data_IF_906619743675
#
_entry.id   IF_906619743675
#
_cell.length_a   1.000
_cell.length_b   1.000
_cell.length_c   1.000
_cell.angle_alpha   90.00
_cell.angle_beta   90.00
_cell.angle_gamma   90.00
#
_symmetry.space_group_name_H-M   'P 1'
#
loop_
_entity.id
_entity.type
_entity.pdbx_description
1 polymer ?
#
# COMPACT_ATOMS: atom_id res chain seq x y z
N UNK A 1 10.16 -58.09 -21.55
CA UNK A 1 10.46 -57.21 -20.29
C UNK A 1 10.48 -56.11 -21.01
N UNK A 2 10.12 -55.22 -21.14
CA UNK A 2 9.95 -54.00 -21.73
C UNK A 2 10.49 -52.54 -21.09
N UNK A 3 11.67 -51.93 -21.09
CA UNK A 3 11.68 -50.74 -19.99
C UNK A 3 11.41 -49.77 -20.68
N UNK A 4 10.34 -49.08 -20.31
CA UNK A 4 9.82 -47.75 -20.04
C UNK A 4 11.33 -46.37 -20.12
N UNK A 5 11.48 -46.16 -20.54
CA UNK A 5 12.62 -44.93 -20.49
C UNK A 5 11.69 -43.32 -19.79
N UNK A 6 12.32 -42.92 -19.28
CA UNK A 6 11.25 -41.37 -18.39
C UNK A 6 11.65 -40.54 -19.16
N UNK A 7 10.29 -39.46 -19.55
CA UNK A 7 10.48 -38.50 -20.28
C UNK A 7 10.36 -37.08 -19.40
N UNK A 8 11.88 -37.07 -19.86
CA UNK A 8 12.45 -35.35 -19.10
C UNK A 8 11.91 -34.11 -19.85
N UNK A 9 10.97 -33.46 -18.83
CA UNK A 9 9.87 -32.29 -18.59
C UNK A 9 10.76 -31.28 -18.76
N UNK A 10 10.82 -30.75 -20.40
CA UNK A 10 11.53 -29.75 -20.15
C UNK A 10 10.86 -28.53 -19.80
N UNK A 11 11.40 -27.59 -19.22
CA UNK A 11 9.99 -26.20 -18.37
C UNK A 11 10.04 -25.64 -19.36
N UNK A 12 8.90 -24.68 -19.91
CA UNK A 12 8.88 -23.40 -20.97
C UNK A 12 9.73 -22.46 -20.32
N UNK A 13 10.38 -21.84 -21.44
CA UNK A 13 11.26 -20.65 -21.43
C UNK A 13 10.87 -19.32 -21.23
N UNK A 14 10.73 -18.88 -20.12
CA UNK A 14 9.99 -17.56 -19.72
C UNK A 14 10.99 -16.42 -20.26
N UNK A 15 10.00 -15.47 -20.84
CA UNK A 15 10.81 -14.29 -21.80
C UNK A 15 10.31 -12.82 -20.80
N UNK A 16 11.58 -11.88 -20.30
CA UNK A 16 10.95 -10.85 -19.42
C UNK A 16 10.16 -9.69 -19.89
N UNK A 17 9.48 -9.61 -21.43
CA UNK A 17 8.75 -9.30 -22.10
C UNK A 17 7.67 -9.49 -22.97
N UNK A 18 6.86 -9.88 -22.33
CA UNK A 18 5.18 -10.80 -22.67
C UNK A 18 4.65 -9.17 -23.48
N UNK A 19 4.74 -8.85 -24.50
CA UNK A 19 3.78 -7.84 -24.74
C UNK A 19 2.19 -8.78 -25.08
N UNK A 20 1.47 -8.59 -25.24
CA UNK A 20 -0.34 -8.58 -25.08
C UNK A 20 0.05 -8.69 -27.23
N UNK A 21 -0.12 -10.18 -26.96
CA UNK A 21 -0.72 -10.49 -28.75
C UNK A 21 -0.36 -10.51 -30.05
N UNK A 22 1.18 -10.00 -30.53
CA UNK A 22 0.86 -10.35 -32.26
C UNK A 22 2.28 -11.06 -32.62
N UNK A 23 1.45 -12.20 -33.70
CA UNK A 23 2.85 -13.41 -33.91
C UNK A 23 3.20 -12.23 -34.89
N UNK A 24 4.59 -12.75 -35.26
CA UNK A 24 5.33 -12.18 -36.01
C UNK A 24 4.92 -12.94 -37.28
N UNK A 25 4.84 -12.20 -38.42
CA UNK A 25 3.74 -13.02 -39.40
C UNK A 25 5.01 -14.13 -40.45
N UNK A 26 6.27 -13.78 -40.20
CA UNK A 26 7.36 -14.99 -40.52
C UNK A 26 8.10 -15.97 -39.46
N UNK A 27 7.27 -16.60 -38.78
CA UNK A 27 7.95 -17.42 -37.90
C UNK A 27 7.81 -19.26 -38.82
N UNK A 28 8.92 -19.41 -38.73
CA UNK A 28 9.53 -20.98 -38.89
C UNK A 28 8.21 -21.77 -38.20
N UNK A 29 8.20 -22.75 -39.04
CA UNK A 29 7.09 -23.93 -39.20
C UNK A 29 6.66 -24.66 -37.61
N UNK A 30 8.29 -24.76 -36.83
CA UNK A 30 7.45 -24.85 -35.49
C UNK A 30 6.87 -23.60 -34.09
N UNK A 31 6.77 -22.89 -34.85
CA UNK A 31 6.23 -21.52 -33.90
C UNK A 31 4.40 -22.00 -34.29
N UNK A 32 4.37 -22.29 -35.15
CA UNK A 32 2.76 -22.93 -35.41
C UNK A 32 2.16 -24.04 -34.56
N UNK A 33 2.81 -25.35 -33.40
CA UNK A 33 2.52 -25.91 -32.98
C UNK A 33 2.48 -25.48 -31.53
N UNK A 34 3.26 -23.77 -30.99
CA UNK A 34 2.77 -23.63 -29.68
C UNK A 34 1.36 -23.47 -29.37
N UNK A 35 0.80 -23.52 -28.26
CA UNK A 35 -1.15 -23.84 -27.98
C UNK A 35 -0.72 -21.99 -27.92
N UNK A 36 -1.66 -21.40 -28.32
CA UNK A 36 -2.42 -19.90 -29.03
C UNK A 36 -2.99 -19.75 -27.47
N UNK A 37 -1.75 -19.11 -26.58
CA UNK A 37 -2.78 -18.88 -25.21
C UNK A 37 -3.50 -17.62 -25.13
N UNK A 38 -4.84 -17.59 -25.10
CA UNK A 38 -5.59 -16.35 -24.98
C UNK A 38 -5.63 -16.46 -23.42
N UNK A 39 -4.89 -15.07 -22.48
CA UNK A 39 -5.34 -14.91 -21.57
C UNK A 39 -6.67 -14.36 -21.09
N UNK A 40 -7.25 -15.10 -19.96
CA UNK A 40 -8.74 -15.05 -19.84
C UNK A 40 -8.44 -13.56 -19.26
N UNK A 41 -9.64 -12.58 -19.82
CA UNK A 41 -10.53 -11.22 -19.06
C UNK A 41 -11.25 -11.39 -18.00
N UNK A 42 -11.86 -12.20 -17.71
CA UNK A 42 -12.57 -12.96 -16.46
C UNK A 42 -12.50 -14.22 -15.95
N UNK A 43 -12.36 -13.81 -14.70
CA UNK A 43 -12.19 -15.28 -14.46
C UNK A 43 -13.95 -15.82 -13.20
N UNK A 44 -13.69 -17.04 -12.96
CA UNK A 44 -15.03 -17.86 -12.31
C UNK A 44 -15.11 -17.79 -10.86
N UNK A 45 -15.31 -17.06 -9.74
CA UNK A 45 -14.88 -17.21 -8.49
C UNK A 45 -16.19 -17.86 -7.68
N UNK A 46 -16.26 -18.71 -7.37
CA UNK A 46 -17.75 -19.35 -6.90
C UNK A 46 -18.56 -20.12 -8.20
N UNK A 47 -19.79 -19.26 -7.75
CA UNK A 47 -21.01 -19.21 -8.83
C UNK A 47 -20.75 -17.61 -9.84
N UNK A 48 -19.73 -16.88 -9.70
CA UNK A 48 -19.38 -15.42 -10.18
C UNK A 48 -18.46 -15.57 -10.91
N UNK A 49 -18.69 -14.64 -11.68
CA UNK A 49 -17.98 -14.07 -12.79
C UNK A 49 -17.28 -12.51 -12.40
N UNK A 50 -16.18 -12.67 -12.26
CA UNK A 50 -15.31 -11.64 -12.05
C UNK A 50 -15.95 -10.24 -13.07
N UNK A 51 -15.57 -8.83 -12.99
CA UNK A 51 -16.19 -7.90 -14.23
C UNK A 51 -14.99 -7.63 -15.01
N UNK A 52 -14.01 -7.97 -15.05
CA UNK A 52 -12.67 -7.80 -15.72
C UNK A 52 -11.62 -8.77 -14.79
N UNK A 53 -10.47 -7.76 -14.83
CA UNK A 53 -9.23 -8.67 -14.44
C UNK A 53 -9.42 -8.57 -13.00
N UNK A 54 -8.74 -9.25 -12.21
CA UNK A 54 -8.73 -9.12 -10.68
C UNK A 54 -7.97 -8.31 -10.62
N UNK A 55 -7.05 -7.31 -11.30
CA UNK A 55 -6.20 -6.72 -10.94
C UNK A 55 -5.58 -6.02 -12.41
N UNK A 56 -5.43 -4.70 -12.55
CA UNK A 56 -5.31 -4.28 -13.84
C UNK A 56 -3.83 -3.18 -13.84
N UNK A 57 -3.05 -2.87 -14.94
CA UNK A 57 -1.87 -2.62 -14.78
C UNK A 57 -1.62 -1.20 -14.13
N UNK A 58 -2.61 -0.34 -14.50
CA UNK A 58 -2.99 1.07 -13.52
C UNK A 58 -3.31 0.87 -12.30
N UNK A 59 -3.84 -0.27 -11.36
CA UNK A 59 -3.55 -0.61 -9.97
C UNK A 59 -2.23 -1.16 -9.62
N UNK A 60 -1.45 -1.85 -10.46
CA UNK A 60 -0.41 -2.13 -10.29
C UNK A 60 0.67 -0.94 -10.26
N UNK A 61 0.85 -0.17 -11.17
CA UNK A 61 1.75 1.21 -11.18
C UNK A 61 1.26 2.01 -10.05
N UNK A 62 0.08 1.94 -9.33
CA UNK A 62 -0.28 2.87 -8.63
C UNK A 62 0.13 2.29 -6.90
N UNK A 63 0.27 0.78 -7.11
CA UNK A 63 0.50 0.40 -6.06
C UNK A 63 2.15 0.27 -6.12
N UNK A 64 3.19 0.39 -7.45
CA UNK A 64 4.62 0.39 -7.16
C UNK A 64 5.15 1.99 -7.04
N UNK A 65 3.68 3.39 -7.34
CA UNK A 65 4.30 4.12 -6.24
C UNK A 65 4.17 4.70 -5.46
N UNK A 66 3.25 3.97 -4.46
CA UNK A 66 3.14 3.84 -2.94
C UNK A 66 4.33 2.83 -2.09
N UNK A 67 4.81 2.36 -2.74
CA UNK A 67 5.69 1.60 -2.74
C UNK A 67 7.33 2.18 -2.72
N UNK A 68 7.41 2.64 -3.91
CA UNK A 68 8.31 3.45 -4.41
C UNK A 68 8.02 4.93 -2.91
N UNK A 69 7.09 5.37 -2.61
CA UNK A 69 7.03 6.55 -1.69
C UNK A 69 7.32 5.96 -0.15
N UNK A 70 7.27 4.51 0.13
CA UNK A 70 7.40 3.79 0.93
C UNK A 70 9.17 4.37 1.54
N UNK A 71 9.82 3.59 0.37
CA UNK A 71 10.91 3.57 0.12
C UNK A 71 12.26 4.48 0.57
N UNK A 72 11.17 5.61 -0.05
CA UNK A 72 11.85 7.38 -0.75
C UNK A 72 11.27 7.86 0.86
N UNK A 73 10.61 7.68 1.85
CA UNK A 73 10.17 7.79 3.15
C UNK A 73 11.38 7.21 4.17
N UNK A 74 11.68 5.75 3.64
CA UNK A 74 12.75 5.24 4.40
C UNK A 74 13.98 5.80 4.60
N UNK A 75 14.20 6.17 3.35
CA UNK A 75 15.92 6.52 3.05
C UNK A 75 15.30 7.97 3.92
N UNK A 76 14.55 8.81 3.49
CA UNK A 76 14.83 10.07 4.37
C UNK A 76 14.99 9.86 5.92
N UNK A 77 14.19 9.36 6.80
CA UNK A 77 14.25 8.94 8.08
C UNK A 77 15.72 8.92 8.19
N UNK A 78 15.90 7.80 7.68
CA UNK A 78 17.57 6.91 8.06
C UNK A 78 18.62 7.93 7.63
N UNK A 79 18.41 9.09 6.60
CA UNK A 79 19.31 10.08 6.64
C UNK A 79 19.19 11.26 7.40
N UNK A 80 18.34 10.96 8.41
CA UNK A 80 17.80 12.47 9.26
C UNK A 80 19.25 12.98 10.34
N UNK A 81 19.44 13.97 9.47
CA UNK A 81 20.47 14.91 10.81
C UNK A 81 20.12 15.44 11.72
N UNK A 82 19.40 15.37 12.18
CA UNK A 82 17.86 16.39 13.51
C UNK A 82 18.83 15.47 14.75
N UNK A 83 18.74 16.91 15.25
CA UNK A 83 19.24 16.44 16.98
C UNK A 83 17.69 16.49 17.31
N UNK A 84 17.00 15.51 16.98
CA UNK A 84 15.51 15.04 17.50
C UNK A 84 16.04 14.07 18.97
N UNK A 85 15.91 14.41 19.76
CA UNK A 85 15.36 13.91 21.27
C UNK A 85 15.49 12.14 21.54
N UNK A 86 15.97 11.55 22.12
CA UNK A 86 15.63 9.83 21.90
C UNK A 86 15.53 9.50 20.68
N UNK A 87 16.11 10.24 19.69
CA UNK A 87 16.18 9.13 18.63
C UNK A 87 17.72 8.31 18.12
N UNK A 88 17.73 7.22 17.66
CA UNK A 88 18.58 6.43 17.43
C UNK A 88 19.38 6.57 16.77
N UNK A 89 21.14 6.32 17.35
CA UNK A 89 22.32 6.83 15.83
C UNK A 89 21.94 5.78 14.84
N UNK A 90 21.85 4.79 15.27
CA UNK A 90 21.70 3.88 14.08
C UNK A 90 20.75 3.85 12.83
N UNK A 91 20.91 3.65 12.27
CA UNK A 91 20.15 3.65 10.69
C UNK A 91 18.84 3.04 10.85
N UNK A 92 18.89 1.46 11.58
CA UNK A 92 17.76 0.58 11.49
C UNK A 92 16.97 0.43 12.90
N UNK A 93 17.78 1.31 14.00
CA UNK A 93 16.58 1.56 15.02
C UNK A 93 15.88 2.90 14.94
N UNK A 94 16.60 3.78 14.17
CA UNK A 94 16.15 4.82 13.71
C UNK A 94 14.63 4.58 13.06
N UNK A 95 14.47 3.71 12.01
CA UNK A 95 13.71 3.23 10.97
C UNK A 95 12.42 2.69 12.15
N UNK A 96 12.81 1.81 12.78
CA UNK A 96 12.11 0.93 13.43
C UNK A 96 11.42 2.59 14.61
N UNK A 97 11.67 2.86 14.94
CA UNK A 97 11.61 4.28 16.33
C UNK A 97 10.73 5.14 15.32
N UNK A 98 10.85 5.51 14.24
CA UNK A 98 9.97 5.95 13.34
C UNK A 98 8.81 5.15 12.81
N UNK A 99 8.88 3.96 12.68
CA UNK A 99 7.56 3.46 12.61
C UNK A 99 7.11 3.28 14.08
N UNK A 100 7.09 3.27 14.62
CA UNK A 100 6.31 3.08 16.50
C UNK A 100 5.66 4.62 16.43
N UNK A 101 6.44 5.56 15.86
CA UNK A 101 5.75 7.23 16.12
C UNK A 101 4.10 6.95 15.00
N UNK A 102 4.59 6.13 13.71
CA UNK A 102 3.59 6.28 12.77
C UNK A 102 2.29 5.72 13.21
N UNK A 103 2.42 4.33 13.98
CA UNK A 103 1.82 3.81 14.28
C UNK A 103 1.15 4.22 15.52
N UNK A 104 1.35 5.15 16.53
CA UNK A 104 0.14 6.12 17.22
C UNK A 104 -0.49 7.37 16.35
N UNK A 105 0.38 7.58 15.46
CA UNK A 105 -0.67 8.56 14.58
C UNK A 105 -1.82 7.41 13.79
N UNK A 106 -1.14 6.30 13.26
CA UNK A 106 -2.44 5.66 12.31
C UNK A 106 -3.66 5.15 13.32
N UNK A 107 -3.38 4.77 14.87
CA UNK A 107 -4.27 4.69 15.79
C UNK A 107 -5.28 5.71 16.05
N UNK A 108 -4.82 7.15 16.17
CA UNK A 108 -5.73 8.59 16.82
C UNK A 108 -6.30 8.58 15.00
N UNK A 109 -5.75 8.64 13.88
CA UNK A 109 -6.27 8.53 13.01
C UNK A 109 -7.29 7.58 12.33
N UNK A 110 -7.06 6.67 12.64
CA UNK A 110 -8.06 5.37 12.19
C UNK A 110 -9.29 5.71 13.26
N UNK A 111 -9.44 5.70 14.68
CA UNK A 111 -10.32 5.96 15.53
C UNK A 111 -10.97 7.00 15.27
N UNK A 112 -10.66 8.17 14.54
CA UNK A 112 -11.30 9.68 14.16
C UNK A 112 -11.97 9.68 13.30
N UNK A 113 -12.03 8.19 12.18
CA UNK A 113 -12.78 8.22 10.93
C UNK A 113 -14.68 7.82 11.28
N UNK A 114 -14.76 8.26 9.72
CA UNK A 114 -16.16 8.24 9.83
C UNK A 114 -16.62 7.63 9.11
N UNK A 115 -17.81 6.61 8.74
CA UNK A 115 -18.10 6.04 7.45
C UNK A 115 -18.35 7.32 6.19
N UNK A 116 -18.59 8.54 6.72
CA UNK A 116 -18.79 9.65 5.34
C UNK A 116 -17.44 9.94 4.75
N UNK A 117 -16.30 9.51 5.55
CA UNK A 117 -15.24 9.60 5.05
C UNK A 117 -15.04 8.90 3.46
N UNK A 118 -15.68 7.48 3.35
CA UNK A 118 -15.39 7.20 2.22
C UNK A 118 -16.29 7.31 1.39
N UNK A 119 -17.09 8.86 1.50
CA UNK A 119 -17.78 9.08 0.19
C UNK A 119 -17.04 10.57 -0.20
N UNK A 120 -16.29 11.09 0.76
CA UNK A 120 -15.29 11.98 0.37
C UNK A 120 -14.02 11.77 -0.74
N UNK A 121 -13.70 12.74 -1.36
CA UNK A 121 -13.15 12.39 -2.54
C UNK A 121 -11.22 11.75 -1.65
N UNK A 122 -11.24 10.58 -2.45
CA UNK A 122 -9.21 9.90 -1.73
C UNK A 122 -8.51 10.95 -1.66
N UNK A 123 -8.30 12.50 -2.76
CA UNK A 123 -7.28 13.20 -2.60
C UNK A 123 -7.27 14.21 -0.94
N UNK A 124 -8.80 14.29 -0.15
CA UNK A 124 -9.38 15.19 1.22
C UNK A 124 -8.94 14.27 2.27
N UNK A 125 -8.91 12.69 1.83
CA UNK A 125 -9.13 11.64 2.94
C UNK A 125 -7.81 11.19 3.30
N UNK A 126 -7.13 10.46 2.15
CA UNK A 126 -5.61 9.95 2.21
C UNK A 126 -4.49 10.51 3.18
N UNK A 127 -4.66 9.99 4.58
CA UNK A 127 -3.33 10.34 5.75
C UNK A 127 -2.30 10.47 4.84
N UNK A 128 -1.43 11.08 6.00
CA UNK A 128 0.19 11.31 6.03
C UNK A 128 0.81 9.71 5.13
N UNK A 129 1.89 10.07 4.64
CA UNK A 129 2.54 8.38 3.82
C UNK A 129 3.02 7.69 5.41
N UNK A 130 3.10 8.30 6.21
CA UNK A 130 3.84 7.10 7.50
C UNK A 130 2.73 6.70 8.10
N UNK A 131 0.99 7.65 8.33
CA UNK A 131 0.12 6.93 8.49
C UNK A 131 -0.64 5.71 7.61
N UNK A 132 0.04 6.40 6.22
CA UNK A 132 -0.72 5.04 5.42
C UNK A 132 0.32 3.65 4.97
N UNK A 133 1.83 3.76 5.47
CA UNK A 133 2.56 2.77 5.31
C UNK A 133 2.04 1.91 6.15
N UNK A 134 1.31 2.40 7.50
CA UNK A 134 1.24 1.49 8.87
C UNK A 134 -0.62 1.11 7.86
N UNK A 135 -1.33 1.76 7.97
CA UNK A 135 -2.99 1.54 7.47
C UNK A 135 -2.20 0.09 5.95
N UNK A 136 -1.31 0.65 5.38
CA UNK A 136 -1.02 -0.45 4.31
C UNK A 136 -0.75 -2.22 4.48
N UNK A 137 0.04 -1.80 5.84
CA UNK A 137 0.98 -3.28 6.07
C UNK A 137 -0.09 -3.85 6.85
N UNK A 138 -1.28 -2.71 7.71
CA UNK A 138 -2.30 -3.93 8.06
C UNK A 138 -3.50 -4.52 7.33
N UNK A 139 -3.07 -4.10 6.25
CA UNK A 139 -3.85 -4.47 4.79
C UNK A 139 -3.31 -5.60 4.38
N UNK A 140 -2.23 -5.72 4.33
CA UNK A 140 -1.55 -7.11 3.62
C UNK A 140 -2.36 -8.24 4.84
N UNK A 141 -2.87 -8.10 5.82
CA UNK A 141 -3.26 -9.79 5.96
C UNK A 141 -4.66 -9.29 6.24
N UNK A 142 -5.27 -10.02 4.63
CA UNK A 142 -7.03 -9.35 4.30
C UNK A 142 -7.67 -10.23 4.86
N UNK A 143 -7.42 -11.13 5.62
CA UNK A 143 -8.40 -11.99 6.49
C UNK A 143 -8.62 -11.26 7.78
N UNK A 144 -7.93 -10.87 8.39
CA UNK A 144 -7.83 -9.71 9.81
C UNK A 144 -8.63 -8.79 9.52
N UNK A 145 -8.04 -8.09 8.46
CA UNK A 145 -8.43 -7.01 8.26
C UNK A 145 -9.47 -6.74 8.00
N UNK A 146 -10.53 -8.04 6.80
CA UNK A 146 -11.59 -8.04 6.49
C UNK A 146 -12.74 -8.03 8.26
N UNK A 147 -12.11 -8.99 9.01
CA UNK A 147 -12.75 -9.50 9.85
C UNK A 147 -13.06 -8.45 10.86
N UNK A 148 -12.23 -7.53 11.45
CA UNK A 148 -11.66 -6.18 12.40
C UNK A 148 -13.33 -5.64 11.51
N UNK A 149 -13.17 -5.27 9.96
CA UNK A 149 -13.68 -4.10 9.83
C UNK A 149 -15.60 -4.74 9.81
N UNK A 150 -15.85 -5.66 10.03
CA UNK A 150 -17.21 -6.57 10.39
C UNK A 150 -17.32 -6.76 11.61
N UNK A 151 -16.15 -7.41 12.63
CA UNK A 151 -16.75 -6.96 13.76
C UNK A 151 -16.77 -6.09 14.98
N UNK A 152 -15.71 -5.31 14.83
CA UNK A 152 -14.78 -3.79 15.29
C UNK A 152 -15.75 -2.64 14.77
N UNK A 153 -16.70 -2.32 15.69
CA UNK A 153 -17.40 -0.77 14.98
C UNK A 153 -16.92 0.29 14.61
N UNK A 154 -15.39 0.34 15.14
CA UNK A 154 -14.35 1.69 15.30
C UNK A 154 -14.15 0.88 14.02
N UNK A 155 -13.36 0.25 13.43
CA UNK A 155 -12.74 -0.26 12.39
C UNK A 155 -13.70 -0.24 11.19
N UNK A 156 -14.92 -0.07 11.11
CA UNK A 156 -16.02 -0.04 9.47
C UNK A 156 -15.48 0.76 8.94
N UNK A 157 -15.79 2.53 9.48
CA UNK A 157 -15.02 3.59 8.59
C UNK A 157 -13.46 3.29 7.78
N UNK A 158 -12.56 2.49 8.81
CA UNK A 158 -11.57 1.96 8.03
C UNK A 158 -11.31 1.21 6.95
N UNK A 159 -12.38 0.08 7.13
CA UNK A 159 -12.64 -0.58 5.78
C UNK A 159 -13.36 -0.51 5.12
N UNK A 160 -14.61 0.73 5.12
CA UNK A 160 -15.54 1.24 3.99
C UNK A 160 -14.18 2.42 2.89
N UNK A 161 -12.94 2.59 3.40
CA UNK A 161 -12.24 3.63 3.18
C UNK A 161 -11.39 2.93 2.27
N UNK A 162 -10.79 1.97 3.31
CA UNK A 162 -10.23 0.72 2.21
C UNK A 162 -10.67 0.66 1.03
N UNK A 163 -11.83 0.10 0.89
CA UNK A 163 -12.67 -0.36 -0.55
C UNK A 163 -12.69 0.36 -1.26
N UNK A 164 -12.54 1.89 -1.09
CA UNK A 164 -12.63 2.86 -1.68
C UNK A 164 -10.39 3.05 -2.60
N UNK A 165 -9.92 3.30 -1.44
CA UNK A 165 -8.29 3.52 -1.80
C UNK A 165 -8.09 2.49 -2.93
N UNK A 166 -8.30 1.16 -2.42
CA UNK A 166 -8.08 0.17 -3.52
C UNK A 166 -8.41 -0.07 -5.09
N UNK A 167 -9.79 0.70 -4.87
CA UNK A 167 -10.67 1.38 -6.53
C UNK A 167 -9.61 2.46 -7.22
N UNK A 168 -9.09 3.30 -6.24
CA UNK A 168 -8.11 4.81 -6.53
C UNK A 168 -7.00 4.15 -6.41
N UNK A 169 -6.33 3.22 -6.81
CA UNK A 169 -4.67 3.18 -6.80
C UNK A 169 -4.33 4.01 -8.01
N UNK A 170 -5.38 3.51 -9.54
CA UNK A 170 -4.56 4.05 -10.62
C UNK A 170 -4.26 5.43 -10.59
N UNK A 171 -4.66 6.15 -9.57
CA UNK A 171 -5.11 7.52 -9.00
C UNK A 171 -3.47 8.07 -8.17
N UNK A 172 -2.95 7.51 -7.51
CA UNK A 172 -2.05 7.42 -6.55
C UNK A 172 -0.66 8.00 -6.85
N UNK A 173 -0.45 7.84 -7.95
CA UNK A 173 0.84 8.66 -8.68
C UNK A 173 0.95 9.84 -8.21
N UNK A 174 -0.34 10.37 -9.04
CA UNK A 174 -0.52 11.73 -9.10
C UNK A 174 -0.84 12.25 -7.60
N UNK A 175 -1.51 11.87 -6.80
CA UNK A 175 -1.65 11.98 -5.82
C UNK A 175 -0.28 12.18 -4.54
N UNK A 176 0.64 11.27 -5.07
CA UNK A 176 1.81 11.29 -3.79
C UNK A 176 2.63 11.94 -4.78
N UNK A 177 2.52 12.65 -6.18
CA UNK A 177 3.77 13.79 -6.34
C UNK A 177 3.31 15.23 -6.42
N UNK A 178 1.95 15.00 -6.20
CA UNK A 178 1.49 16.64 -5.80
C UNK A 178 1.73 17.09 -3.92
N UNK A 179 1.61 18.29 -3.43
CA UNK A 179 1.81 18.78 -2.24
C UNK A 179 0.14 18.74 -1.56
N UNK A 180 0.13 18.16 -0.15
CA UNK A 180 -1.88 17.89 -0.29
C UNK A 180 -2.22 19.31 0.36
N UNK A 181 -3.57 19.03 -0.30
CA UNK A 181 -4.27 19.83 -0.18
C UNK A 181 -4.40 20.20 1.11
N UNK A 182 -5.00 21.85 1.67
CA UNK A 182 -4.68 22.66 2.68
C UNK A 182 -5.79 21.86 3.83
N UNK A 183 -7.40 21.58 2.91
CA UNK A 183 -7.89 21.02 3.55
C UNK A 183 -7.65 19.47 4.07
N UNK A 184 -6.61 18.90 3.51
CA UNK A 184 -6.35 17.52 3.82
C UNK A 184 -5.95 17.43 5.02
N UNK A 185 -4.59 18.44 5.01
CA UNK A 185 -3.70 18.97 6.40
C UNK A 185 -4.39 19.71 7.01
N UNK A 186 -4.99 20.14 7.06
CA UNK A 186 -6.10 20.89 8.18
C UNK A 186 -7.35 20.03 8.77
N UNK A 187 -8.05 18.60 8.19
CA UNK A 187 -8.58 17.87 8.40
C UNK A 187 -7.47 16.75 9.11
N UNK A 188 -6.70 16.25 9.02
CA UNK A 188 -5.57 15.71 10.01
C UNK A 188 -5.40 16.17 10.85
N UNK A 189 -5.11 17.51 10.94
CA UNK A 189 -4.44 18.07 12.13
C UNK A 189 -6.02 18.55 12.90
N UNK A 190 -7.06 18.27 13.13
CA UNK A 190 -7.92 18.52 13.88
C UNK A 190 -8.58 17.20 13.88
N UNK A 191 -8.24 16.06 13.74
CA UNK A 191 -8.42 14.90 14.14
C UNK A 191 -7.54 14.41 14.80
N UNK A 192 -6.31 14.06 14.42
CA UNK A 192 -4.75 13.83 15.50
C UNK A 192 -4.45 15.38 16.19
N UNK A 193 -4.27 15.85 15.93
CA UNK A 193 -3.84 17.08 17.08
C UNK A 193 -2.50 17.08 16.28
N UNK A 194 -2.03 16.56 15.77
CA UNK A 194 -0.46 16.53 15.45
C UNK A 194 -0.34 16.94 13.42
N UNK A 195 1.09 17.68 13.47
CA UNK A 195 0.94 18.06 12.05
C UNK A 195 1.14 16.61 10.91
N UNK A 196 0.54 17.62 9.70
CA UNK A 196 0.37 16.24 8.23
C UNK A 196 2.15 16.04 8.47
N UNK A 197 2.74 16.73 8.48
CA UNK A 197 4.00 16.47 8.05
C UNK A 197 4.87 15.06 9.31
N UNK A 198 5.55 14.22 8.87
CA UNK A 198 5.65 12.99 9.55
C UNK A 198 7.27 13.57 10.39
N UNK A 199 8.15 14.00 10.12
CA UNK A 199 9.39 14.18 10.75
C UNK A 199 9.17 15.34 11.58
N UNK A 200 8.13 16.73 11.24
CA UNK A 200 7.75 17.67 12.15
C UNK A 200 7.16 16.80 13.26
N UNK A 201 6.32 16.03 13.30
CA UNK A 201 5.25 15.58 13.91
C UNK A 201 5.99 14.78 15.14
N UNK A 202 7.45 13.92 14.62
CA UNK A 202 8.21 13.63 15.74
C UNK A 202 8.77 14.08 16.40
N UNK A 203 9.46 15.60 16.63
CA UNK A 203 9.57 16.70 17.37
C UNK A 203 8.92 16.88 18.33
N UNK A 204 7.17 16.55 18.10
CA UNK A 204 6.01 17.03 19.07
C UNK A 204 5.81 16.05 19.91
N UNK A 205 5.58 14.44 19.21
CA UNK A 205 5.22 13.61 20.10
C UNK A 205 6.41 13.31 21.18
N UNK A 206 7.40 13.39 21.07
CA UNK A 206 8.94 13.08 21.99
C UNK A 206 8.62 14.54 22.77
N UNK A 207 8.73 15.87 22.96
CA UNK A 207 8.26 16.30 23.66
C UNK A 207 7.35 16.09 24.28
N UNK A 208 5.95 15.83 24.17
CA UNK A 208 5.02 15.52 24.95
C UNK A 208 4.82 14.28 25.80
N UNK A 209 5.50 13.42 25.41
CA UNK A 209 5.89 11.82 26.19
C UNK A 209 6.82 12.30 27.37
N UNK A 210 7.56 13.43 27.29
CA UNK A 210 8.17 14.01 28.20
C UNK A 210 7.79 14.54 28.87
N UNK A 211 6.77 15.50 29.23
CA UNK A 211 6.11 16.47 30.17
C UNK A 211 4.89 15.56 31.11
N UNK A 212 4.69 14.43 30.22
CA UNK A 212 4.17 13.33 30.66
C UNK A 212 4.88 12.16 31.76
N UNK A 213 6.07 12.53 31.56
CA UNK A 213 6.93 11.46 32.40
C UNK A 213 7.44 12.02 33.07
N UNK A 214 7.60 13.16 33.43
CA UNK A 214 8.22 14.29 34.06
C UNK A 214 7.59 14.73 35.39
N UNK A 215 5.88 14.05 35.81
CA UNK A 215 4.93 14.14 36.37
C UNK A 215 4.50 13.83 37.19
N UNK A 216 5.64 12.42 37.53
CA UNK A 216 6.03 11.04 38.39
C UNK A 216 7.36 11.08 39.26
#
# INVERSE_FOLDING_TARGET
MDASSPSTEQLPAYSRIAQPGSTPLDGTDDDLLLPHYNFPTRFKVGQVFTDGLFVDIEQIKGHLALLNAFSNLKTQVEGLNLNIKNMPEDREKRWAWFVELAVERFDVWARSLKSKDALQPLEDTLPPLDVLMVWHSYMLNPRWYTEDGQRILQCKPLAELGQVFGKELPRLPSLLDLPPAEVRVNAFYTRVGLPFDSIQSTSIIVRASLHFSSEW
#
